data_IF_840449349627
#
_entry.id   IF_840449349627
#
_cell.length_a   1.000
_cell.length_b   1.000
_cell.length_c   1.000
_cell.angle_alpha   90.00
_cell.angle_beta   90.00
_cell.angle_gamma   90.00
#
_symmetry.space_group_name_H-M   'P 1'
#
loop_
_entity.id
_entity.type
_entity.pdbx_description
1 polymer ?
#
# COMPACT_ATOMS: atom_id res chain seq x y z
N UNK A 1 8.33 20.12 5.83
CA UNK A 1 7.53 19.66 4.69
C UNK A 1 6.09 19.25 4.67
N UNK A 2 4.87 19.40 4.37
CA UNK A 2 3.82 18.71 4.63
C UNK A 2 3.69 17.22 4.26
N UNK A 3 2.84 16.25 4.98
CA UNK A 3 3.27 15.28 4.78
C UNK A 3 2.24 13.89 3.35
N UNK A 4 2.67 15.34 2.34
CA UNK A 4 2.17 14.55 1.10
C UNK A 4 2.95 14.25 -0.09
N UNK A 5 4.45 14.17 0.53
CA UNK A 5 5.51 14.20 -0.64
C UNK A 5 6.22 13.10 -0.02
N UNK A 6 6.72 12.07 -0.91
CA UNK A 6 7.51 11.27 -0.46
C UNK A 6 8.96 10.81 -1.79
N UNK A 7 9.81 10.72 -1.15
CA UNK A 7 11.61 10.58 -1.81
C UNK A 7 12.28 11.52 -1.70
N UNK A 8 13.57 11.36 -2.35
CA UNK A 8 14.40 11.89 -2.39
C UNK A 8 14.61 12.66 -3.57
N UNK A 9 15.36 11.68 -4.83
CA UNK A 9 15.18 12.01 -5.77
C UNK A 9 13.98 11.58 -6.34
N UNK A 10 13.01 10.80 -5.91
CA UNK A 10 12.14 10.01 -7.09
C UNK A 10 11.34 10.50 -6.22
N UNK A 11 10.58 11.77 -6.32
CA UNK A 11 9.63 12.51 -5.56
C UNK A 11 8.37 12.26 -5.95
N UNK A 12 7.10 11.65 -5.34
CA UNK A 12 5.74 11.65 -5.32
C UNK A 12 4.96 12.79 -4.66
N UNK A 13 4.31 13.74 -5.25
CA UNK A 13 3.75 14.14 -4.18
C UNK A 13 1.89 13.98 -4.52
N UNK A 14 1.27 13.29 -3.55
CA UNK A 14 -0.47 13.32 -3.97
C UNK A 14 -1.34 14.11 -3.55
N UNK A 15 -2.14 14.46 -4.16
CA UNK A 15 -3.40 15.08 -4.34
C UNK A 15 -4.64 15.10 -4.28
N UNK A 16 -5.90 16.03 -4.15
CA UNK A 16 -6.77 15.17 -4.66
C UNK A 16 -7.65 14.74 -3.04
N UNK A 17 -8.74 14.39 -3.00
CA UNK A 17 -10.00 14.04 -2.21
C UNK A 17 -10.82 13.18 -2.75
N UNK A 18 -10.74 12.04 -2.01
CA UNK A 18 -12.25 10.90 -2.60
C UNK A 18 -13.62 11.27 -3.26
N UNK A 19 -13.67 12.55 -2.38
CA UNK A 19 -15.02 13.07 -2.62
C UNK A 19 -15.06 14.26 -3.70
N UNK A 20 -13.44 14.69 -3.62
CA UNK A 20 -13.44 16.20 -4.91
C UNK A 20 -13.73 15.61 -6.42
N UNK A 21 -13.56 16.24 -7.38
CA UNK A 21 -13.62 16.31 -8.67
C UNK A 21 -12.68 15.20 -9.26
N UNK A 22 -11.41 15.01 -8.79
CA UNK A 22 -10.45 14.04 -8.82
C UNK A 22 -9.76 14.02 -7.68
N UNK A 23 -8.46 12.54 -8.11
CA UNK A 23 -7.62 12.39 -7.46
C UNK A 23 -6.10 12.59 -7.90
N UNK A 24 -4.94 12.77 -7.80
CA UNK A 24 -3.62 12.26 -8.76
C UNK A 24 -1.87 12.59 -8.26
N UNK A 25 -1.22 12.70 -8.56
CA UNK A 25 -0.15 12.79 -8.09
C UNK A 25 0.81 13.64 -9.04
N UNK A 26 1.62 13.99 -8.62
CA UNK A 26 3.31 14.79 -9.02
C UNK A 26 4.12 13.59 -8.93
N UNK A 27 4.60 13.28 -10.00
CA UNK A 27 5.91 11.86 -10.10
C UNK A 27 7.24 12.77 -10.70
N UNK A 28 8.26 13.54 -9.89
CA UNK A 28 9.13 14.43 -9.74
C UNK A 28 10.65 13.16 -10.09
N UNK A 29 11.60 13.67 -11.05
CA UNK A 29 13.09 12.71 -10.88
C UNK A 29 12.79 11.26 -11.67
N UNK A 30 11.82 11.03 -12.31
CA UNK A 30 11.89 10.01 -13.02
C UNK A 30 12.82 10.14 -14.00
N UNK A 31 14.06 9.44 -14.11
CA UNK A 31 14.75 9.01 -15.62
C UNK A 31 14.34 9.51 -16.35
N UNK A 32 14.74 9.74 -18.04
CA UNK A 32 14.28 10.19 -19.23
C UNK A 32 14.30 8.75 -20.01
N UNK A 33 13.47 8.69 -21.22
CA UNK A 33 13.76 7.37 -21.88
C UNK A 33 13.25 6.16 -21.57
N UNK A 34 12.37 6.01 -20.49
CA UNK A 34 11.66 4.83 -19.80
C UNK A 34 10.36 4.67 -21.05
N UNK A 35 9.78 4.04 -22.01
CA UNK A 35 9.12 3.64 -22.14
C UNK A 35 7.94 3.60 -21.33
N UNK A 36 6.88 4.66 -21.80
CA UNK A 36 5.85 4.76 -20.78
C UNK A 36 4.57 4.96 -21.37
N UNK A 37 3.13 4.43 -21.18
CA UNK A 37 1.98 4.90 -21.52
C UNK A 37 1.06 4.68 -20.03
N UNK A 38 -0.10 5.32 -20.51
CA UNK A 38 -1.27 4.84 -19.79
C UNK A 38 -1.78 3.72 -19.37
N UNK A 39 -1.47 2.28 -20.47
CA UNK A 39 -1.75 1.03 -20.23
C UNK A 39 -0.80 0.41 -19.23
N UNK A 40 0.31 1.18 -19.00
CA UNK A 40 1.66 0.28 -18.25
C UNK A 40 1.11 0.85 -16.72
N UNK A 41 0.37 1.96 -16.27
CA UNK A 41 0.02 2.47 -15.14
C UNK A 41 -1.46 1.74 -15.33
N UNK A 42 -2.36 1.70 -15.76
CA UNK A 42 -3.63 0.63 -16.19
C UNK A 42 -3.52 -0.53 -14.98
N UNK A 43 -2.82 -1.30 -15.76
CA UNK A 43 -2.75 -2.45 -15.37
C UNK A 43 -2.53 -2.58 -13.73
N UNK A 44 -1.61 -2.05 -13.36
CA UNK A 44 -1.28 -2.19 -12.11
C UNK A 44 -2.61 -0.90 -11.01
N UNK A 45 -3.34 -0.10 -11.90
CA UNK A 45 -4.46 0.39 -10.90
C UNK A 45 -5.80 -0.35 -11.22
N UNK A 46 -5.78 -1.46 -12.10
CA UNK A 46 -7.17 -2.58 -12.05
C UNK A 46 -7.12 -3.77 -11.26
N UNK A 47 -5.31 -3.71 -10.85
CA UNK A 47 -5.26 -4.66 -9.55
C UNK A 47 -5.71 -4.40 -8.29
N UNK A 48 -5.88 -3.30 -8.13
CA UNK A 48 -6.21 -2.29 -6.63
C UNK A 48 -7.66 -1.55 -6.86
N UNK A 49 -8.26 -1.26 -7.81
CA UNK A 49 -9.49 -0.78 -7.86
C UNK A 49 -10.10 -1.43 -7.15
N UNK A 50 -11.51 -0.65 -6.49
CA UNK A 50 -12.81 -1.08 -5.79
C UNK A 50 -13.69 -2.40 -7.49
N UNK A 51 -14.46 -2.90 -6.50
CA UNK A 51 -15.51 -3.84 -7.07
C UNK A 51 -14.81 -5.17 -8.05
N UNK A 52 -13.77 -5.33 -7.94
CA UNK A 52 -12.81 -6.48 -8.75
C UNK A 52 -13.51 -7.50 -8.16
N UNK A 53 -14.23 -7.87 -7.10
CA UNK A 53 -14.51 -9.10 -6.73
C UNK A 53 -15.82 -8.74 -5.68
N UNK A 54 -16.66 -9.90 -5.34
CA UNK A 54 -17.90 -9.65 -4.12
C UNK A 54 -17.20 -9.06 -2.76
N UNK A 55 -15.98 -10.02 -2.52
CA UNK A 55 -15.49 -9.24 -1.36
C UNK A 55 -15.20 -8.31 -0.89
N UNK A 56 -14.64 -7.44 -1.54
CA UNK A 56 -14.58 -5.81 -1.60
C UNK A 56 -15.60 -4.74 -1.76
N UNK A 57 -15.33 -3.72 -1.37
CA UNK A 57 -16.47 -2.18 -1.63
C UNK A 57 -16.84 -2.72 -3.09
N UNK A 58 -18.14 -2.68 -3.14
CA UNK A 58 -19.04 -2.44 -4.07
C UNK A 58 -19.16 -0.97 -4.78
N UNK A 59 -18.14 -0.09 -4.72
CA UNK A 59 -17.62 0.92 -5.45
C UNK A 59 -17.51 0.77 -6.50
N UNK A 60 -17.74 1.48 -7.59
CA UNK A 60 -17.20 0.93 -9.29
C UNK A 60 -16.46 2.36 -9.32
N UNK A 61 -15.64 1.82 -9.46
CA UNK A 61 -14.80 3.20 -9.67
C UNK A 61 -13.38 2.76 -11.22
N UNK A 62 -13.47 3.15 -12.07
CA UNK A 62 -12.58 2.75 -13.77
C UNK A 62 -10.60 3.12 -13.16
N UNK A 63 -10.59 3.72 -12.54
CA UNK A 63 -9.49 4.58 -12.11
C UNK A 63 -8.75 4.71 -13.25
N UNK A 64 -9.03 5.49 -14.79
CA UNK A 64 -8.42 5.25 -15.04
C UNK A 64 -7.68 6.69 -14.99
N UNK A 65 -6.50 6.85 -15.61
CA UNK A 65 -5.29 7.40 -15.64
C UNK A 65 -5.37 8.18 -16.73
N UNK A 66 -4.79 9.24 -16.59
CA UNK A 66 -4.61 10.34 -17.25
C UNK A 66 -2.98 11.17 -17.08
N UNK A 67 -2.37 11.00 -18.41
CA UNK A 67 -0.89 11.58 -18.32
C UNK A 67 -0.91 12.75 -18.75
N UNK A 68 -0.90 13.70 -17.44
CA UNK A 68 -0.85 15.30 -18.34
C UNK A 68 0.17 15.71 -18.71
N UNK A 69 1.68 15.52 -18.34
CA UNK A 69 2.97 15.99 -18.96
C UNK A 69 4.11 14.68 -18.28
N UNK A 70 4.97 15.07 -18.86
CA UNK A 70 6.08 14.09 -18.22
C UNK A 70 6.07 13.00 -19.28
N UNK A 71 6.04 13.00 -20.36
CA UNK A 71 6.03 11.78 -21.48
C UNK A 71 5.75 12.10 -22.92
N UNK A 72 7.02 11.77 -24.00
CA UNK A 72 6.88 12.42 -25.10
C UNK A 72 7.15 11.05 -26.09
N UNK A 73 6.26 11.02 -27.18
CA UNK A 73 6.57 10.10 -28.08
C UNK A 73 6.72 8.49 -27.37
N UNK A 74 5.45 8.34 -26.35
CA UNK A 74 5.86 7.09 -25.70
C UNK A 74 6.70 7.11 -24.70
N UNK A 75 7.55 7.86 -24.40
CA UNK A 75 8.92 8.10 -23.10
C UNK A 75 9.10 8.69 -22.61
N UNK A 76 9.32 8.55 -21.31
CA UNK A 76 9.65 9.95 -20.45
C UNK A 76 10.63 10.54 -20.63
N UNK A 77 10.53 12.07 -20.25
CA UNK A 77 11.15 13.27 -20.69
C UNK A 77 12.38 13.81 -19.31
N UNK A 78 12.36 13.11 -18.29
CA UNK A 78 12.85 13.40 -17.24
C UNK A 78 12.53 14.91 -16.47
N UNK A 79 11.13 15.12 -17.15
CA UNK A 79 10.29 16.37 -16.06
C UNK A 79 9.25 15.82 -15.49
N UNK A 80 8.89 17.23 -14.94
CA UNK A 80 7.46 16.23 -13.79
C UNK A 80 6.40 15.53 -14.84
N UNK A 81 6.17 14.61 -14.14
CA UNK A 81 4.86 13.23 -14.43
C UNK A 81 3.63 13.62 -14.31
N UNK A 82 2.77 14.63 -14.62
CA UNK A 82 1.36 14.38 -13.85
C UNK A 82 0.54 13.54 -14.42
N UNK A 83 0.03 13.00 -13.37
CA UNK A 83 -1.44 11.89 -13.26
C UNK A 83 -2.76 12.26 -12.84
N UNK A 84 -3.70 12.31 -13.19
CA UNK A 84 -4.79 12.48 -12.85
C UNK A 84 -5.82 11.61 -12.81
N UNK A 85 -6.71 11.13 -12.06
CA UNK A 85 -7.80 10.12 -12.11
C UNK A 85 -8.84 10.77 -11.58
N UNK A 86 -10.09 10.71 -11.99
CA UNK A 86 -11.44 11.26 -11.83
C UNK A 86 -12.14 10.34 -11.16
N UNK A 87 -12.66 10.96 -10.26
CA UNK A 87 -13.80 10.72 -9.04
C UNK A 87 -14.98 10.34 -10.39
N UNK A 88 -15.76 9.08 -9.89
CA UNK A 88 -17.14 8.89 -10.73
C UNK A 88 -17.94 8.64 -10.08
N UNK A 89 -17.45 7.67 -9.07
CA UNK A 89 -19.23 7.29 -8.21
C UNK A 89 -18.64 7.56 -7.17
N UNK A 90 -18.71 9.20 -6.14
CA UNK A 90 -18.47 9.82 -5.20
C UNK A 90 -20.01 9.70 -4.41
N UNK A 91 -20.00 9.05 -3.84
CA UNK A 91 -21.99 9.00 -3.01
C UNK A 91 -21.82 9.73 -1.85
N UNK A 92 -22.02 11.28 -2.33
CA UNK A 92 -21.71 12.20 -0.65
C UNK A 92 -23.20 11.98 0.28
N UNK A 93 -24.55 11.21 -0.43
CA UNK A 93 -25.67 10.97 0.32
C UNK A 93 -25.25 9.80 1.28
N UNK A 94 -24.37 8.95 0.88
CA UNK A 94 -23.75 7.67 2.06
C UNK A 94 -23.19 8.10 3.41
N UNK A 95 -23.24 9.47 3.69
CA UNK A 95 -22.17 9.78 5.17
C UNK A 95 -23.28 11.24 5.22
N UNK A 96 -24.37 11.16 5.54
CA UNK A 96 -24.96 12.24 6.09
C UNK A 96 -25.58 12.00 7.42
N UNK A 97 -25.45 10.92 7.99
CA UNK A 97 -25.72 10.27 9.11
C UNK A 97 -24.79 10.71 10.39
N UNK A 98 -24.01 10.59 9.53
CA UNK A 98 -22.92 10.60 9.98
C UNK A 98 -21.67 11.83 10.07
N UNK A 99 -22.34 13.10 9.44
CA UNK A 99 -21.68 13.94 9.13
C UNK A 99 -20.95 15.17 10.27
N UNK A 100 -21.68 14.93 11.46
CA UNK A 100 -21.58 15.30 12.92
C UNK A 100 -21.20 14.62 13.87
N UNK A 101 -20.74 13.57 13.75
CA UNK A 101 -20.07 12.44 14.62
C UNK A 101 -18.82 11.94 13.52
N UNK A 102 -18.15 11.26 15.21
CA UNK A 102 -16.84 10.66 15.02
C UNK A 102 -17.09 9.38 14.68
N UNK A 103 -16.28 8.88 13.46
CA UNK A 103 -16.23 7.00 13.70
C UNK A 103 -15.16 6.52 14.19
N UNK A 104 -15.66 5.22 15.77
CA UNK A 104 -15.10 5.03 16.00
C UNK A 104 -13.54 4.15 15.08
N UNK A 105 -12.07 4.23 15.87
CA UNK A 105 -11.31 3.96 14.93
C UNK A 105 -10.75 4.08 13.62
N UNK A 106 -11.79 5.40 13.15
CA UNK A 106 -11.43 6.31 11.73
C UNK A 106 -10.68 8.06 12.59
N UNK A 107 -10.24 8.27 11.02
CA UNK A 107 -9.61 9.71 11.44
C UNK A 107 -10.35 10.64 11.48
N UNK A 108 -11.92 10.82 11.52
CA UNK A 108 -12.80 11.46 11.78
C UNK A 108 -12.25 12.78 12.84
N UNK A 109 -12.19 12.10 14.38
CA UNK A 109 -11.36 12.72 15.15
C UNK A 109 -10.42 13.91 15.18
N UNK A 110 -9.28 12.75 14.62
CA UNK A 110 -7.99 13.42 14.35
C UNK A 110 -7.75 14.70 13.41
N UNK A 111 -8.12 14.42 12.27
CA UNK A 111 -8.61 15.65 11.28
C UNK A 111 -9.24 16.87 11.84
N UNK A 112 -10.41 16.60 12.51
CA UNK A 112 -11.19 17.66 12.84
C UNK A 112 -10.24 18.50 14.03
N UNK A 113 -9.55 18.15 14.87
CA UNK A 113 -8.55 18.37 15.80
C UNK A 113 -7.42 19.07 15.15
N UNK A 114 -7.04 18.62 14.38
CA UNK A 114 -5.47 19.09 13.78
C UNK A 114 -5.82 20.72 12.80
N UNK A 115 -7.66 20.38 11.85
CA UNK A 115 -7.43 21.22 11.13
C UNK A 115 -8.68 22.12 11.42
N UNK A 116 -9.18 22.28 12.26
CA UNK A 116 -10.47 22.81 12.74
C UNK A 116 -11.67 22.54 11.73
N UNK A 117 -11.34 22.17 10.71
CA UNK A 117 -12.47 21.47 9.69
C UNK A 117 -12.35 20.21 9.26
N UNK A 118 -13.44 19.76 8.92
CA UNK A 118 -13.11 18.17 8.16
C UNK A 118 -14.55 18.38 7.32
N UNK A 119 -14.26 18.17 5.77
CA UNK A 119 -15.38 18.02 4.50
C UNK A 119 -15.79 16.77 5.14
N UNK A 120 -17.34 16.29 5.71
CA UNK A 120 -18.17 15.07 6.03
C UNK A 120 -18.06 13.99 5.23
N UNK A 121 -17.93 14.44 3.52
CA UNK A 121 -18.27 13.56 2.08
C UNK A 121 -17.66 12.55 2.25
N UNK A 122 -17.23 11.49 3.78
CA UNK A 122 -16.18 10.73 3.50
C UNK A 122 -15.18 10.70 4.47
N UNK A 123 -13.60 9.31 3.84
CA UNK A 123 -12.79 9.92 4.41
C UNK A 123 -12.16 10.83 4.14
N UNK A 124 -12.11 11.59 2.57
CA UNK A 124 -11.90 12.61 1.93
C UNK A 124 -9.76 12.24 2.07
N UNK A 125 -9.15 12.92 2.51
CA UNK A 125 -7.77 12.64 2.66
C UNK A 125 -7.37 11.28 3.23
N UNK A 126 -7.74 10.88 4.12
CA UNK A 126 -8.18 9.52 5.63
C UNK A 126 -8.39 8.28 4.40
N UNK A 127 -8.57 8.13 3.02
CA UNK A 127 -9.56 7.22 2.51
C UNK A 127 -8.35 6.86 1.88
N UNK A 128 -9.01 5.06 1.65
CA UNK A 128 -7.95 4.78 0.69
C UNK A 128 -8.31 4.54 -0.31
N UNK A 129 -9.21 5.36 -0.85
CA UNK A 129 -9.17 5.91 -2.61
C UNK A 129 -7.84 6.76 -2.62
N UNK A 130 -7.31 7.54 -1.66
CA UNK A 130 -6.02 7.92 -2.42
C UNK A 130 -4.52 7.84 -2.58
N UNK A 131 -4.65 6.09 -2.14
CA UNK A 131 -3.68 5.32 -2.69
C UNK A 131 -3.30 5.02 -4.23
N UNK A 132 -4.88 5.05 -5.16
CA UNK A 132 -4.74 4.98 -6.59
C UNK A 132 -3.83 5.98 -7.13
N UNK A 133 -2.92 7.00 -6.78
CA UNK A 133 -1.61 7.81 -7.08
C UNK A 133 -1.06 7.46 -6.88
N UNK A 134 -0.58 6.87 -5.57
CA UNK A 134 0.61 6.13 -5.24
C UNK A 134 0.95 4.72 -5.89
N UNK A 135 -0.42 4.09 -6.57
CA UNK A 135 -0.19 2.90 -7.30
C UNK A 135 0.50 3.37 -8.67
N UNK A 136 -0.34 4.42 -9.36
CA UNK A 136 -0.07 5.03 -10.56
C UNK A 136 1.76 5.60 -10.49
N UNK A 137 1.73 5.74 -9.65
CA UNK A 137 3.36 6.45 -9.53
C UNK A 137 4.05 5.07 -8.99
N UNK A 138 3.93 3.78 -8.13
CA UNK A 138 4.83 3.11 -8.13
C UNK A 138 4.37 2.10 -9.55
N UNK A 139 3.54 2.06 -10.04
CA UNK A 139 3.62 1.58 -11.65
C UNK A 139 4.82 2.13 -12.35
N UNK A 140 5.19 3.42 -12.30
CA UNK A 140 6.63 3.27 -13.38
C UNK A 140 7.47 3.54 -12.30
N UNK A 141 7.82 3.14 -11.04
CA UNK A 141 8.80 2.79 -10.53
C UNK A 141 9.05 1.15 -10.56
N UNK A 142 8.01 0.46 -10.43
CA UNK A 142 7.86 -0.56 -10.92
C UNK A 142 8.56 -1.29 -12.04
N UNK A 143 8.46 -0.42 -13.22
CA UNK A 143 8.31 -0.69 -14.61
C UNK A 143 10.19 -0.08 -14.91
N UNK A 144 10.44 1.08 -14.03
CA UNK A 144 11.81 1.75 -14.37
C UNK A 144 13.02 0.18 -13.65
N UNK A 145 12.56 -0.13 -12.51
CA UNK A 145 13.62 -0.82 -11.69
C UNK A 145 13.41 -2.59 -12.54
N UNK A 146 12.49 -2.92 -13.01
CA UNK A 146 12.32 -3.69 -13.43
C UNK A 146 13.33 -3.96 -15.26
N UNK A 147 13.34 -2.88 -15.81
CA UNK A 147 13.51 -2.27 -17.34
C UNK A 147 15.80 -2.05 -16.83
N UNK A 148 15.80 -1.90 -15.73
CA UNK A 148 17.27 -1.33 -15.68
C UNK A 148 17.99 -2.09 -14.38
N UNK A 149 17.02 -2.98 -13.74
CA UNK A 149 18.05 -3.93 -12.76
C UNK A 149 17.21 -5.38 -12.64
N UNK A 150 16.06 -5.70 -13.19
CA UNK A 150 16.00 -7.06 -13.06
C UNK A 150 14.84 -7.30 -12.19
N UNK A 151 14.60 -6.10 -11.44
CA UNK A 151 13.98 -5.99 -9.96
C UNK A 151 12.24 -6.43 -10.19
N UNK A 152 11.85 -7.64 -9.28
CA UNK A 152 10.50 -7.82 -9.22
C UNK A 152 9.96 -7.45 -7.91
N UNK A 153 8.64 -7.00 -7.75
CA UNK A 153 7.97 -7.01 -6.76
C UNK A 153 6.40 -7.01 -6.73
N UNK A 154 6.41 -8.48 -5.83
CA UNK A 154 5.24 -8.80 -5.78
C UNK A 154 4.67 -8.90 -4.36
N UNK A 155 3.32 -8.68 -4.12
CA UNK A 155 3.01 -9.21 -2.56
C UNK A 155 2.10 -10.15 -2.62
N UNK A 156 1.60 -10.83 -1.36
CA UNK A 156 0.24 -11.77 -1.29
C UNK A 156 0.28 -11.81 0.46
N UNK A 157 -1.11 -11.76 0.51
CA UNK A 157 -1.94 -12.13 1.58
C UNK A 157 -1.34 -13.56 2.14
N UNK A 158 -0.87 -13.14 3.36
CA UNK A 158 -0.87 -14.58 4.39
C UNK A 158 -1.13 -14.88 5.56
N UNK A 159 -2.37 -14.09 5.91
CA UNK A 159 -3.01 -14.54 6.97
C UNK A 159 -4.58 -13.62 6.59
N UNK A 160 -5.81 -14.21 6.92
CA UNK A 160 -7.17 -13.39 6.80
C UNK A 160 -7.45 -13.51 8.14
N UNK A 161 -7.46 -12.57 9.28
CA UNK A 161 -7.79 -12.67 10.29
C UNK A 161 -7.55 -13.87 11.06
N UNK A 162 -8.27 -14.73 11.85
CA UNK A 162 -7.52 -15.97 12.21
C UNK A 162 -6.89 -17.04 11.38
N UNK A 163 -7.44 -17.01 10.12
CA UNK A 163 -6.76 -17.88 8.93
C UNK A 163 -5.41 -17.52 8.50
N UNK A 164 -4.55 -18.65 8.46
CA UNK A 164 -3.42 -18.45 8.59
C UNK A 164 -3.10 -18.94 6.58
N UNK A 165 -2.47 -18.39 6.02
CA UNK A 165 -2.73 -18.32 4.78
C UNK A 165 -0.89 -19.34 4.05
N UNK A 166 -0.19 -20.65 3.86
CA UNK A 166 0.86 -21.08 3.91
C UNK A 166 0.78 -20.67 2.26
N UNK A 167 2.51 -20.20 1.93
CA UNK A 167 2.78 -19.92 1.07
C UNK A 167 2.88 -21.03 -0.33
N UNK A 168 2.32 -20.94 -1.01
CA UNK A 168 2.44 -22.42 -1.77
C UNK A 168 3.28 -21.91 -3.35
N UNK A 169 2.73 -21.21 -4.14
CA UNK A 169 2.88 -20.41 -5.07
C UNK A 169 2.48 -19.66 -5.88
N UNK A 170 3.66 -18.02 -5.99
CA UNK A 170 3.37 -17.11 -6.85
C UNK A 170 2.52 -17.26 -7.61
N UNK A 171 2.09 -18.25 -8.41
CA UNK A 171 1.13 -18.94 -9.68
C UNK A 171 -0.16 -18.31 -9.46
N UNK A 172 -0.41 -19.22 -7.64
CA UNK A 172 -1.71 -18.85 -7.41
C UNK A 172 -2.32 -17.24 -6.99
N UNK A 173 -1.34 -16.70 -6.63
CA UNK A 173 -1.87 -14.64 -6.32
C UNK A 173 -2.32 -14.67 -7.13
N UNK A 174 -2.26 -14.13 -8.37
CA UNK A 174 -3.10 -13.38 -9.47
C UNK A 174 -4.56 -14.15 -9.50
N UNK A 175 -4.78 -15.68 -9.33
CA UNK A 175 -5.53 -15.93 -10.31
C UNK A 175 -6.99 -16.38 -8.84
N UNK A 176 -6.79 -15.72 -7.77
CA UNK A 176 -8.16 -15.62 -6.50
C UNK A 176 -8.21 -13.96 -6.25
N UNK A 177 -9.86 -13.88 -5.36
CA UNK A 177 -10.05 -12.70 -5.23
C UNK A 177 -9.00 -12.05 -3.84
N UNK A 178 -8.60 -12.79 -3.58
CA UNK A 178 -7.38 -12.93 -1.97
C UNK A 178 -6.16 -12.73 -1.91
N UNK A 179 -5.68 -12.55 -3.37
CA UNK A 179 -3.82 -12.74 -3.47
C UNK A 179 -3.70 -13.42 -2.81
N UNK A 180 -4.35 -14.71 -2.22
CA UNK A 180 -3.79 -15.78 -1.65
C UNK A 180 -2.64 -16.50 -2.63
N UNK A 181 -1.49 -17.29 -1.73
CA UNK A 181 -0.39 -17.82 -2.70
C UNK A 181 -0.43 -19.70 -2.45
N UNK A 182 -1.66 -19.65 -2.38
CA UNK A 182 -2.37 -21.05 -1.86
C UNK A 182 -4.02 -21.12 -2.63
N UNK A 183 -4.19 -21.69 -3.50
CA UNK A 183 -5.47 -21.97 -4.24
C UNK A 183 -6.60 -22.64 -3.31
N UNK A 184 -5.95 -23.48 -2.70
CA UNK A 184 -7.05 -24.39 -1.85
C UNK A 184 -7.84 -24.00 -0.78
N UNK A 185 -6.87 -22.89 -0.05
CA UNK A 185 -7.41 -22.25 1.06
C UNK A 185 -8.85 -21.36 0.61
N UNK A 186 -8.77 -21.06 -0.24
CA UNK A 186 -9.77 -19.93 -1.03
C UNK A 186 -11.14 -20.15 -0.96
N UNK A 187 -11.67 -21.27 -0.76
CA UNK A 187 -13.37 -21.36 -0.36
C UNK A 187 -13.37 -21.09 1.08
N UNK A 188 -12.36 -21.56 2.16
CA UNK A 188 -12.52 -20.81 3.39
C UNK A 188 -12.65 -19.37 3.84
N UNK A 189 -11.78 -18.86 2.90
CA UNK A 189 -11.41 -17.52 3.55
C UNK A 189 -12.78 -16.91 2.21
N UNK A 190 -13.29 -17.50 1.67
CA UNK A 190 -14.81 -16.84 1.14
C UNK A 190 -15.61 -17.08 2.10
N UNK A 191 -15.72 -18.10 2.59
CA UNK A 191 -16.98 -18.45 3.79
C UNK A 191 -16.48 -17.61 4.89
N UNK A 192 -15.70 -17.21 5.22
CA UNK A 192 -14.96 -16.65 6.49
C UNK A 192 -16.08 -14.90 5.83
N UNK A 193 -15.28 -14.30 4.95
CA UNK A 193 -15.51 -13.43 4.45
C UNK A 193 -17.46 -13.13 4.27
N UNK A 194 -17.49 -13.90 3.84
CA UNK A 194 -19.42 -14.22 3.86
C UNK A 194 -20.50 -14.28 5.11
N UNK A 195 -19.63 -14.72 6.06
CA UNK A 195 -20.10 -15.17 7.58
C UNK A 195 -19.68 -13.48 8.12
N UNK A 196 -18.67 -12.80 8.08
CA UNK A 196 -18.62 -11.58 8.26
C UNK A 196 -19.34 -10.47 7.51
N UNK A 197 -19.52 -10.69 5.96
CA UNK A 197 -20.83 -9.59 5.96
C UNK A 197 -22.19 -9.72 6.40
N UNK A 198 -22.67 -11.11 6.58
CA UNK A 198 -24.00 -11.50 7.16
C UNK A 198 -23.62 -10.85 8.66
N UNK A 199 -22.57 -11.14 9.64
CA UNK A 199 -22.61 -9.83 10.79
C UNK A 199 -22.47 -8.50 10.58
N UNK A 200 -22.18 -7.95 9.70
CA UNK A 200 -21.87 -6.14 9.38
C UNK A 200 -20.77 -5.91 10.03
N UNK A 201 -19.83 -6.77 9.89
CA UNK A 201 -18.26 -6.70 10.86
C UNK A 201 -17.33 -6.59 9.51
N UNK A 202 -16.22 -6.73 10.37
CA UNK A 202 -14.67 -6.52 8.94
C UNK A 202 -13.38 -6.79 10.54
N UNK A 203 -12.68 -7.51 9.18
CA UNK A 203 -11.50 -8.18 9.89
C UNK A 203 -10.10 -7.55 9.12
N UNK A 204 -9.02 -7.60 9.95
CA UNK A 204 -7.65 -7.48 9.38
C UNK A 204 -7.01 -8.52 8.65
N UNK A 205 -5.80 -8.22 8.47
CA UNK A 205 -4.85 -9.28 7.06
C UNK A 205 -3.75 -8.81 7.89
N UNK A 206 -2.86 -9.87 7.24
CA UNK A 206 -1.14 -10.01 7.08
C UNK A 206 -0.65 -10.02 5.31
N UNK A 207 -0.17 -9.12 5.53
CA UNK A 207 0.23 -9.08 3.75
C UNK A 207 1.85 -9.13 3.81
N UNK A 208 2.54 -9.64 3.01
CA UNK A 208 3.73 -10.45 2.84
C UNK A 208 4.44 -9.17 1.41
N UNK A 209 5.07 -8.59 1.05
CA UNK A 209 5.57 -7.87 -0.23
C UNK A 209 7.35 -8.26 -0.12
N UNK A 210 7.68 -9.09 -1.09
CA UNK A 210 9.07 -9.57 -1.38
C UNK A 210 9.72 -8.57 -3.01
N UNK A 211 9.97 -8.18 -2.88
CA UNK A 211 11.39 -7.51 -3.98
C UNK A 211 12.52 -8.46 -3.73
N UNK A 212 12.53 -9.38 -5.35
CA UNK A 212 13.32 -10.43 -5.91
C UNK A 212 14.58 -9.18 -6.46
N UNK A 213 15.68 -9.81 -6.88
CA UNK A 213 16.81 -9.66 -7.64
C UNK A 213 17.53 -7.89 -7.48
N UNK A 214 17.31 -7.66 -6.32
CA UNK A 214 17.84 -6.35 -6.41
C UNK A 214 19.33 -6.33 -5.92
N UNK A 215 20.11 -5.70 -6.56
CA UNK A 215 21.90 -5.08 -6.02
C UNK A 215 21.83 -5.18 -4.75
N UNK A 216 23.21 -5.41 -4.67
CA UNK A 216 23.71 -5.26 -3.17
C UNK A 216 24.14 -3.32 -3.09
N UNK A 217 24.10 -2.99 -2.44
CA UNK A 217 24.56 -1.87 -1.95
C UNK A 217 23.35 -0.37 -2.03
N UNK A 218 22.32 -0.71 -2.16
CA UNK A 218 21.05 0.26 -2.05
C UNK A 218 20.89 0.12 -0.82
N UNK A 219 20.70 1.70 -0.04
CA UNK A 219 20.61 2.16 1.05
C UNK A 219 21.73 3.40 2.00
N UNK A 220 21.14 3.39 2.81
CA UNK A 220 22.55 4.24 3.64
C UNK A 220 22.74 3.88 5.11
N UNK A 221 23.63 4.17 5.94
CA UNK A 221 23.80 4.16 7.35
C UNK A 221 23.54 5.29 8.39
N UNK A 222 22.50 5.02 8.92
CA UNK A 222 22.58 5.54 10.19
C UNK A 222 21.26 6.53 9.51
N UNK A 223 20.45 7.41 9.03
CA UNK A 223 19.65 7.97 9.12
C UNK A 223 18.34 7.62 8.37
N UNK A 224 18.92 7.61 6.65
CA UNK A 224 18.13 7.16 5.43
C UNK A 224 18.35 5.37 5.22
N UNK A 225 18.21 4.25 5.95
CA UNK A 225 18.84 3.33 6.15
C UNK A 225 17.58 2.52 5.17
N UNK A 226 17.46 2.04 4.72
CA UNK A 226 16.49 0.84 3.20
C UNK A 226 15.62 0.50 4.33
N UNK A 227 15.86 -0.46 5.46
CA UNK A 227 14.46 -1.00 6.40
C UNK A 227 13.85 0.40 6.83
N UNK A 228 14.32 1.30 7.72
CA UNK A 228 13.90 2.37 8.01
C UNK A 228 13.12 3.33 7.38
N UNK A 229 13.46 3.42 5.92
CA UNK A 229 12.79 4.38 4.99
C UNK A 229 11.56 3.28 4.28
N UNK A 230 11.32 1.68 4.27
CA UNK A 230 10.88 1.47 3.72
C UNK A 230 9.56 0.94 5.16
N UNK A 231 9.91 1.24 5.96
CA UNK A 231 8.93 0.92 7.40
C UNK A 231 8.10 2.04 7.67
N UNK A 232 8.80 3.22 7.02
CA UNK A 232 8.54 4.50 7.22
C UNK A 232 7.33 4.77 6.35
N UNK A 233 7.19 4.38 5.37
CA UNK A 233 6.64 4.34 4.00
C UNK A 233 5.76 3.55 4.09
N UNK A 234 5.88 2.31 3.97
CA UNK A 234 4.91 1.04 5.00
C UNK A 234 3.75 1.63 5.97
N UNK A 235 4.51 2.60 7.00
CA UNK A 235 3.60 2.77 8.14
C UNK A 235 2.46 3.70 7.72
N UNK A 236 2.72 4.27 6.44
CA UNK A 236 1.55 5.26 5.87
C UNK A 236 0.74 5.09 5.38
N UNK A 237 0.98 3.34 4.92
CA UNK A 237 -0.69 3.05 4.18
C UNK A 237 -1.65 2.89 5.25
N UNK A 238 -2.68 3.50 4.79
CA UNK A 238 -4.12 3.27 5.29
C UNK A 238 -4.41 1.69 6.53
N UNK A 239 -4.56 2.29 7.26
CA UNK A 239 -4.74 0.76 8.08
C UNK A 239 -3.45 -0.31 8.43
N UNK A 240 -2.25 0.27 8.01
CA UNK A 240 -1.36 -0.05 8.89
C UNK A 240 -1.16 0.08 10.43
N UNK A 241 -0.75 -0.87 11.02
CA UNK A 241 -0.40 -1.03 12.45
C UNK A 241 0.77 -1.97 12.55
N UNK A 242 1.41 -2.21 11.78
CA UNK A 242 2.56 -3.30 11.97
C UNK A 242 3.79 -2.98 11.03
N UNK A 243 4.69 -3.22 10.79
CA UNK A 243 5.73 -3.55 9.56
C UNK A 243 6.77 -4.15 10.33
N UNK A 244 6.92 -5.60 9.47
CA UNK A 244 8.05 -5.93 10.09
C UNK A 244 9.23 -6.23 8.70
N UNK A 245 10.75 -6.61 9.36
CA UNK A 245 11.36 -6.94 7.90
C UNK A 245 12.33 -8.19 8.49
N UNK A 246 11.94 -9.44 7.66
CA UNK A 246 13.00 -10.29 7.56
C UNK A 246 12.12 -10.88 8.45
N UNK A 247 12.76 -11.33 10.12
CA UNK A 247 12.56 -12.39 10.69
C UNK A 247 11.17 -11.76 11.72
N UNK A 248 11.55 -9.94 11.65
CA UNK A 248 11.08 -9.03 12.64
C UNK A 248 11.23 -9.90 13.83
N UNK A 249 9.68 -9.41 14.49
CA UNK A 249 9.83 -10.06 15.85
C UNK A 249 10.10 -11.06 16.17
N UNK A 250 10.05 -12.54 15.09
CA UNK A 250 10.41 -13.62 15.82
C UNK A 250 11.99 -13.69 16.17
N UNK A 251 12.51 -12.94 15.49
CA UNK A 251 13.57 -12.53 16.08
C UNK A 251 14.39 -12.57 17.90
N UNK A 252 13.37 -12.18 18.16
CA UNK A 252 13.43 -12.04 20.14
C UNK A 252 13.84 -13.00 20.33
N UNK A 253 13.43 -14.68 19.97
CA UNK A 253 13.36 -15.92 20.40
C UNK A 253 14.18 -16.26 20.09
N UNK A 254 14.82 -16.06 18.75
CA UNK A 254 16.39 -16.22 17.90
C UNK A 254 17.82 -16.35 18.85
N UNK A 255 18.52 -17.41 18.86
CA UNK A 255 19.78 -17.05 19.38
C UNK A 255 20.65 -16.26 17.93
N UNK A 256 21.89 -15.72 18.47
CA UNK A 256 22.69 -15.11 17.99
C UNK A 256 22.99 -16.36 16.56
N UNK A 257 23.51 -17.37 17.04
CA UNK A 257 23.81 -18.12 16.19
C UNK A 257 22.76 -18.64 15.17
N UNK A 258 21.51 -18.91 15.41
CA UNK A 258 19.98 -19.11 14.52
C UNK A 258 19.67 -18.13 13.58
N UNK A 259 19.66 -16.41 13.94
CA UNK A 259 20.00 -15.26 13.39
C UNK A 259 20.54 -14.80 12.37
N UNK A 260 21.82 -15.63 12.65
CA UNK A 260 22.98 -14.76 11.83
C UNK A 260 23.19 -15.55 10.66
N UNK A 261 22.41 -14.37 9.65
CA UNK A 261 22.81 -15.33 8.11
C UNK A 261 24.11 -15.36 7.66
N UNK A 262 24.52 -16.93 7.99
CA UNK A 262 25.96 -17.06 7.41
C UNK A 262 26.10 -16.95 5.74
N UNK A 263 27.52 -15.95 5.44
CA UNK A 263 27.96 -16.08 4.34
C UNK A 263 28.68 -17.27 4.28
N UNK A 264 28.76 -17.89 2.66
CA UNK A 264 29.21 -18.88 2.14
C UNK A 264 29.41 -18.28 0.68
N UNK A 265 30.55 -18.97 -0.27
CA UNK A 265 30.97 -18.92 -1.00
C UNK A 265 30.07 -18.81 -2.32
N UNK A 266 28.64 -19.62 -2.17
CA UNK A 266 27.61 -19.80 -2.81
C UNK A 266 26.43 -18.06 -2.24
N UNK A 267 26.57 -18.11 -1.60
CA UNK A 267 25.93 -16.66 -1.18
C UNK A 267 25.14 -16.92 0.42
N UNK A 268 24.57 -16.53 0.62
CA UNK A 268 23.40 -16.54 2.05
C UNK A 268 22.99 -17.53 2.44
N UNK A 269 23.46 -18.18 3.57
CA UNK A 269 22.29 -19.41 3.79
C UNK A 269 21.27 -19.33 4.44
N UNK A 270 20.82 -17.77 5.01
CA UNK A 270 19.83 -17.68 5.38
C UNK A 270 19.49 -16.03 5.67
N UNK A 271 17.87 -15.68 5.38
CA UNK A 271 17.63 -14.41 5.15
C UNK A 271 16.92 -13.77 6.23
N UNK A 272 17.46 -13.93 7.78
CA UNK A 272 16.86 -13.44 9.26
C UNK A 272 16.39 -11.75 8.68
N UNK A 273 17.48 -11.33 8.51
CA UNK A 273 17.59 -9.80 8.25
C UNK A 273 16.52 -9.40 7.30
N UNK A 274 16.25 -9.97 5.94
CA UNK A 274 15.10 -9.43 5.18
C UNK A 274 15.54 -8.87 4.16
N UNK A 275 16.88 -8.78 3.60
CA UNK A 275 18.12 -8.87 2.28
C UNK A 275 18.29 -7.72 3.02
N UNK A 276 18.47 -6.97 3.92
CA UNK A 276 19.03 -5.47 4.52
C UNK A 276 20.37 -5.92 5.80
N UNK A 277 20.90 -5.14 5.66
CA UNK A 277 22.34 -5.40 6.89
C UNK A 277 22.66 -3.83 6.99
N UNK A 278 23.04 -3.49 8.08
CA UNK A 278 23.29 -2.35 8.31
C UNK A 278 22.74 -0.92 7.46
N UNK A 279 21.11 -1.11 7.09
CA UNK A 279 20.39 -0.10 6.36
C UNK A 279 20.48 -0.29 5.43
N UNK A 280 21.94 -1.28 4.06
CA UNK A 280 21.83 -1.43 2.60
C UNK A 280 21.37 -3.20 2.64
N UNK A 281 21.17 -2.58 1.05
CA UNK A 281 20.51 -4.36 0.82
C UNK A 281 21.79 -5.20 0.82
N UNK A 282 21.63 -6.39 0.34
CA UNK A 282 22.37 -7.30 0.53
C UNK A 282 22.05 -8.21 -0.75
N UNK A 283 21.73 -7.98 -1.66
CA UNK A 283 21.29 -8.86 -2.94
C UNK A 283 20.66 -9.64 -3.10
N UNK A 284 20.13 -10.18 -1.13
CA UNK A 284 18.83 -11.45 -1.00
C UNK A 284 17.62 -10.85 -1.38
N UNK A 285 16.45 -11.63 -1.44
CA UNK A 285 15.06 -10.70 -1.60
C UNK A 285 14.65 -9.90 -0.24
N UNK A 286 13.92 -8.53 -0.81
CA UNK A 286 13.60 -7.77 0.42
C UNK A 286 12.62 -8.07 0.87
N UNK A 287 11.99 -8.77 2.36
CA UNK A 287 10.58 -9.13 2.41
C UNK A 287 10.11 -8.42 3.86
N UNK A 288 9.34 -7.95 3.66
CA UNK A 288 8.23 -6.97 4.24
C UNK A 288 6.82 -7.35 4.94
N UNK A 289 6.50 -7.63 5.73
CA UNK A 289 5.32 -8.56 6.21
C UNK A 289 4.70 -7.06 7.05
N UNK A 290 3.09 -6.94 6.75
CA UNK A 290 2.08 -5.90 7.04
C UNK A 290 1.22 -6.07 8.03
N UNK A 291 0.64 -5.80 9.04
CA UNK A 291 -0.67 -6.06 9.72
C UNK A 291 -1.41 -5.23 9.59
N UNK A 292 -2.41 -5.54 9.12
CA UNK A 292 -3.57 -4.95 8.49
C UNK A 292 -4.73 -4.56 9.39
N UNK A 293 -5.34 -4.00 10.33
CA UNK A 293 -6.09 -3.43 10.95
C UNK A 293 -7.45 -3.09 10.35
N UNK A 294 -8.75 -3.96 11.40
CA UNK A 294 -10.07 -4.02 10.09
C UNK A 294 -10.45 -2.67 10.49
N UNK A 295 -11.04 -2.85 9.18
CA UNK A 295 -12.00 -1.45 8.63
C UNK A 295 -12.26 -1.00 10.10
N UNK A 296 -12.54 0.58 9.93
CA UNK A 296 -13.60 1.10 10.89
C UNK A 296 -14.54 1.48 11.01
N UNK A 297 -15.16 1.46 9.90
CA UNK A 297 -16.39 1.86 9.20
C UNK A 297 -17.45 0.38 9.04
N UNK A 298 -18.32 -0.01 9.67
CA UNK A 298 -18.66 -0.93 9.87
C UNK A 298 -20.54 -1.30 10.32
N UNK A 299 -20.93 -1.86 9.85
CA UNK A 299 -22.68 -1.20 10.15
C UNK A 299 -23.09 -2.13 11.99
N UNK A 300 -22.40 -2.62 12.71
CA UNK A 300 -22.47 -2.64 14.38
C UNK A 300 -22.72 -1.59 15.07
N UNK A 301 -23.53 -0.68 15.24
CA UNK A 301 -23.98 0.17 16.32
C UNK A 301 -22.97 0.57 17.64
N UNK A 302 -22.25 1.75 17.51
CA UNK A 302 -20.86 1.61 18.55
C UNK A 302 -20.92 3.24 19.24
N UNK A 303 -20.58 3.01 20.36
CA UNK A 303 -20.45 4.50 21.11
C UNK A 303 -19.34 5.14 20.51
N UNK A 304 -20.11 6.79 19.96
CA UNK A 304 -19.14 7.71 20.30
C UNK A 304 -19.74 9.24 20.85
N UNK A 305 -19.32 10.23 20.15
CA UNK A 305 -19.29 11.61 20.42
C UNK A 305 -19.71 12.41 19.40
N UNK A 306 -20.66 13.63 19.30
CA UNK A 306 -20.34 13.96 18.08
C UNK A 306 -19.37 15.03 18.25
N UNK A 307 -19.46 16.57 16.96
CA UNK A 307 -18.96 17.05 17.18
C UNK A 307 -18.55 18.48 18.37
N UNK A 308 -19.94 18.02 19.72
CA UNK A 308 -20.11 19.10 20.57
C UNK A 308 -19.62 18.33 21.64
N UNK A 309 -19.11 17.03 21.40
CA UNK A 309 -18.39 16.31 22.46
C UNK A 309 -20.06 15.49 23.25
N UNK A 310 -21.01 15.24 22.51
CA UNK A 310 -22.07 15.00 23.91
C UNK A 310 -22.00 13.17 22.82
N UNK A 311 -22.30 12.18 23.94
CA UNK A 311 -22.46 11.10 23.70
C UNK A 311 -23.46 10.86 22.90
N UNK A 312 -23.33 9.61 21.65
CA UNK A 312 -24.18 9.41 20.16
C UNK A 312 -23.55 7.79 20.13
N UNK A 313 -24.83 7.28 19.34
CA UNK A 313 -24.66 6.00 18.76
C UNK A 313 -24.26 6.11 17.54
N UNK A 314 -23.28 5.05 17.09
CA UNK A 314 -22.56 5.61 15.35
C UNK A 314 -22.91 4.34 14.64
N UNK A 315 -23.92 4.25 13.79
CA UNK A 315 -23.47 3.19 13.19
C UNK A 315 -23.27 3.36 11.37
N UNK A 316 -22.07 2.75 10.56
CA UNK A 316 -21.68 3.45 9.29
C UNK A 316 -22.69 2.51 8.30
N UNK A 317 -23.39 2.85 7.46
CA UNK A 317 -24.44 1.89 6.51
C UNK A 317 -23.59 2.05 5.01
N UNK A 318 -22.61 3.08 4.62
CA UNK A 318 -22.02 2.91 3.57
C UNK A 318 -21.06 1.91 3.13
N UNK A 319 -20.44 1.87 1.66
CA UNK A 319 -19.99 0.94 0.77
C UNK A 319 -18.50 0.83 1.50
N UNK A 320 -18.32 -0.50 2.42
CA UNK A 320 -16.81 -0.36 2.70
C UNK A 320 -16.40 -1.90 2.23
N UNK A 321 -14.60 -1.87 2.40
CA UNK A 321 -14.05 -2.94 2.41
C UNK A 321 -14.38 -3.75 3.92
N UNK A 322 -14.72 -5.19 3.78
CA UNK A 322 -14.85 -5.56 5.26
C UNK A 322 -13.16 -6.11 5.56
N UNK A 323 -12.41 -6.10 4.52
CA UNK A 323 -10.93 -6.08 4.72
C UNK A 323 -10.44 -5.24 3.86
N UNK A 324 -10.04 -4.52 4.14
CA UNK A 324 -8.84 -3.78 3.55
C UNK A 324 -7.70 -4.36 2.67
N UNK A 325 -6.76 -5.41 3.61
CA UNK A 325 -5.70 -6.11 3.14
C UNK A 325 -5.89 -6.81 1.57
N UNK A 326 -7.01 -7.00 1.36
CA UNK A 326 -7.15 -7.41 -0.27
C UNK A 326 -6.65 -6.40 -1.44
N UNK A 327 -7.03 -5.25 -1.23
CA UNK A 327 -6.93 -3.95 -1.65
C UNK A 327 -4.89 -3.55 -1.55
N UNK A 328 -5.03 -3.28 -0.19
CA UNK A 328 -3.70 -3.13 0.41
C UNK A 328 -2.19 -4.44 -0.34
N UNK A 329 -2.64 -5.11 -0.81
CA UNK A 329 -1.22 -5.55 -1.34
C UNK A 329 -0.62 -5.30 -2.60
N UNK A 330 -1.30 -4.81 -3.84
CA UNK A 330 -1.16 -4.47 -4.45
C UNK A 330 0.07 -2.35 -4.25
N UNK A 331 -1.39 -2.01 -3.43
CA UNK A 331 -0.58 -1.03 -3.03
C UNK A 331 0.23 -0.81 -2.37
N UNK A 332 0.97 -2.27 -1.41
CA UNK A 332 1.95 -2.40 -0.77
C UNK A 332 3.17 -2.35 -1.43
N UNK A 333 2.67 -3.34 -2.75
CA UNK A 333 4.07 -3.64 -3.85
C UNK A 333 4.23 -2.16 -4.60
N UNK A 334 3.68 -1.03 -5.22
CA UNK A 334 3.52 0.07 -5.28
C UNK A 334 4.77 0.96 -4.57
N UNK A 335 4.10 0.96 -3.13
CA UNK A 335 4.77 1.69 -2.10
C UNK A 335 7.09 1.10 -1.60
N UNK A 336 6.68 -0.29 -1.89
CA UNK A 336 8.21 -0.32 -1.89
C UNK A 336 9.15 -0.44 -3.20
N UNK A 337 8.08 -0.62 -4.20
CA UNK A 337 8.87 -0.01 -5.32
C UNK A 337 9.08 1.66 -5.44
N UNK A 338 8.50 2.40 -4.75
CA UNK A 338 8.61 3.76 -4.49
C UNK A 338 9.73 3.67 -3.75
N UNK A 339 10.05 3.03 -2.92
CA UNK A 339 11.24 3.10 -1.52
C UNK A 339 12.61 2.91 -2.57
N UNK A 340 12.33 1.90 -3.02
CA UNK A 340 13.93 1.17 -3.84
C UNK A 340 14.18 2.16 -5.10
N UNK A 341 13.06 2.80 -6.00
CA UNK A 341 13.63 3.22 -6.73
C UNK A 341 14.23 4.89 -6.69
N UNK A 342 14.04 5.14 -5.12
CA UNK A 342 15.03 6.35 -4.34
C UNK A 342 16.50 6.05 -4.20
N UNK A 343 16.26 4.90 -3.77
CA UNK A 343 17.30 4.29 -3.10
C UNK A 343 18.20 3.80 -4.47
N UNK A 344 17.94 3.77 -5.36
CA UNK A 344 18.48 3.07 -6.52
C UNK A 344 19.13 4.15 -7.25
N UNK A 345 18.05 5.21 -7.39
CA UNK A 345 18.95 6.87 -8.11
C UNK A 345 19.78 7.61 -7.33
N UNK A 346 19.66 7.49 -5.64
CA UNK A 346 20.78 7.65 -4.99
C UNK A 346 22.54 7.04 -4.69
N UNK A 347 22.26 5.54 -5.40
CA UNK A 347 23.06 4.82 -5.25
C UNK A 347 24.04 5.53 -6.75
N UNK A 348 23.23 5.41 -7.40
CA UNK A 348 23.84 5.74 -8.62
C UNK A 348 23.82 7.32 -8.73
N UNK A 349 23.42 8.38 -7.96
CA UNK A 349 24.39 9.46 -7.94
C UNK A 349 25.70 9.57 -6.92
N UNK A 350 26.04 8.60 -6.34
CA UNK A 350 27.13 8.49 -5.54
C UNK A 350 27.82 7.72 -5.42
N UNK A 351 27.56 6.55 -6.68
CA UNK A 351 28.33 5.51 -6.30
C UNK A 351 28.54 5.21 -8.11
N UNK A 352 28.17 5.82 -8.77
CA UNK A 352 28.25 5.54 -10.34
C UNK A 352 27.38 4.94 -10.94
#
# INVERSE_FOLDING_TARGET
MSGNTLGTLFCVTNFGESHGPAIGCVVDGCPPGLPLDAADIQAELDRRRPGTSRHVTQRQEADQVEILSGVYQGVTTGTPIGLLIRNTDARSKDYSNIADTFRPGHADFSYTRKYGLRDPRGGVRSSARLTAPTVAAGAIAKKWLAQQHGVRVRGYMSQLGPIAIPFVSWDDVPGNPFYAPNAAIVPELEAYMDQLRRDGDSIGARIEVVAENLPAGWGEPLYDRLDADIAHVMMGLNAVKGVSIGAGFDCIVQRGSEHGDEITPDGFAGNNAGGVLGGISTGQPITVSLAIKPTSSIRIERQSINSDGQPVMVQTLGRHDPCVGIRATPIAEAMLALVLIDHALRHRGQCG
#
